data_IF_988540624381
#
_entry.id   IF_988540624381
#
_cell.length_a   1.000
_cell.length_b   1.000
_cell.length_c   1.000
_cell.angle_alpha   90.00
_cell.angle_beta   90.00
_cell.angle_gamma   90.00
#
_symmetry.space_group_name_H-M   'P 1'
#
loop_
_entity.id
_entity.type
_entity.pdbx_description
1 polymer ?
#
# COMPACT_ATOMS: atom_id res chain seq x y z
N UNK A 1 8.80 13.71 -0.28
CA UNK A 1 10.44 13.39 -0.90
C UNK A 1 10.54 12.21 -1.95
N UNK A 2 10.99 12.72 -2.97
CA UNK A 2 10.77 11.93 -3.97
C UNK A 2 12.42 10.92 -3.58
N UNK A 3 11.92 9.44 -4.31
CA UNK A 3 13.02 8.35 -3.63
C UNK A 3 14.09 8.48 -4.50
N UNK A 4 14.54 9.67 -4.65
CA UNK A 4 16.21 9.87 -5.31
C UNK A 4 17.28 10.99 -4.49
N UNK A 5 17.13 11.17 -3.12
CA UNK A 5 17.57 11.39 -1.56
C UNK A 5 17.91 10.28 -0.48
N UNK A 6 17.97 9.17 -1.11
CA UNK A 6 17.69 7.86 0.53
C UNK A 6 18.88 7.51 0.18
N UNK A 7 19.49 7.78 1.53
CA UNK A 7 21.16 6.84 1.55
C UNK A 7 20.85 5.55 1.20
N UNK A 8 22.12 4.89 1.23
CA UNK A 8 22.14 3.07 1.11
C UNK A 8 21.50 2.76 2.09
N UNK A 9 22.01 3.12 3.38
CA UNK A 9 21.53 2.12 4.58
C UNK A 9 20.07 2.21 4.88
N UNK A 10 19.69 3.26 4.58
CA UNK A 10 18.41 3.51 4.67
C UNK A 10 17.06 3.06 3.79
N UNK A 11 18.00 2.54 2.08
CA UNK A 11 17.27 1.98 1.49
C UNK A 11 17.27 0.09 1.51
N UNK A 12 18.54 -0.27 2.58
CA UNK A 12 18.48 -1.71 2.60
C UNK A 12 18.06 -1.66 4.07
N UNK A 13 17.05 -0.63 4.65
CA UNK A 13 16.29 -0.84 5.94
C UNK A 13 15.03 -1.15 5.29
N UNK A 14 14.43 -0.30 4.36
CA UNK A 14 13.03 -0.44 3.69
C UNK A 14 13.11 -1.50 3.15
N UNK A 15 13.92 -2.32 2.31
CA UNK A 15 14.33 -3.32 1.74
C UNK A 15 14.10 -4.51 2.89
N UNK A 16 14.47 -4.57 3.69
CA UNK A 16 14.80 -5.69 5.10
C UNK A 16 13.22 -5.67 5.47
N UNK A 17 12.42 -4.65 5.38
CA UNK A 17 11.30 -4.41 6.23
C UNK A 17 10.03 -5.18 4.89
N UNK A 18 10.84 -4.42 3.13
CA UNK A 18 9.70 -4.87 2.58
C UNK A 18 9.50 -6.38 2.41
N UNK A 19 10.92 -7.16 2.68
CA UNK A 19 10.83 -8.62 2.83
C UNK A 19 9.76 -9.59 3.79
N UNK A 20 9.86 -9.06 4.78
CA UNK A 20 8.81 -9.59 5.82
C UNK A 20 7.68 -8.98 5.82
N UNK A 21 6.72 -7.80 4.83
CA UNK A 21 5.92 -7.75 4.32
C UNK A 21 5.72 -9.14 2.75
N UNK A 22 6.27 -9.39 2.50
CA UNK A 22 6.30 -10.64 1.29
C UNK A 22 6.21 -11.81 2.15
N UNK A 23 6.75 -11.93 3.37
CA UNK A 23 6.82 -13.00 3.83
C UNK A 23 5.45 -13.41 4.57
N UNK A 24 4.67 -11.97 4.70
CA UNK A 24 2.99 -12.34 5.17
C UNK A 24 2.34 -13.02 3.98
N UNK A 25 2.75 -12.07 2.75
CA UNK A 25 2.12 -12.73 1.54
C UNK A 25 2.18 -13.72 1.10
N UNK A 26 3.47 -14.64 1.30
CA UNK A 26 3.67 -15.91 1.03
C UNK A 26 3.09 -16.46 1.90
N UNK A 27 2.44 -16.50 2.88
CA UNK A 27 1.50 -16.61 3.92
C UNK A 27 0.08 -16.43 3.66
N UNK A 28 -0.11 -15.67 3.38
CA UNK A 28 -1.79 -15.88 2.71
C UNK A 28 -1.39 -16.41 1.33
N UNK A 29 -0.74 -16.81 0.58
CA UNK A 29 -1.05 -17.51 -0.45
C UNK A 29 -1.13 -19.32 0.19
N UNK A 30 -0.44 -19.80 0.48
CA UNK A 30 -0.14 -20.86 1.16
C UNK A 30 -1.45 -21.49 2.15
N UNK A 31 -2.59 -20.35 2.58
CA UNK A 31 -3.53 -19.88 2.97
C UNK A 31 -4.60 -19.75 1.99
N UNK A 32 -4.55 -20.05 1.03
CA UNK A 32 -5.53 -19.75 -0.32
C UNK A 32 -6.44 -18.05 -0.32
N UNK A 33 -5.52 -17.46 0.72
CA UNK A 33 -6.10 -15.82 0.38
C UNK A 33 -5.18 -15.35 -0.15
N UNK A 34 -5.74 -14.25 -0.70
CA UNK A 34 -4.83 -13.26 -1.88
C UNK A 34 -3.71 -13.23 -1.53
N UNK A 35 -2.28 -12.83 -1.96
CA UNK A 35 -1.26 -12.56 -1.46
C UNK A 35 -1.12 -11.43 -1.71
N UNK A 36 -1.65 -10.41 0.09
CA UNK A 36 -1.50 -9.12 0.25
C UNK A 36 -0.71 -9.43 1.36
N UNK A 37 0.06 -9.01 1.81
CA UNK A 37 1.23 -8.83 3.08
C UNK A 37 1.36 -7.64 3.34
N UNK A 38 1.42 -7.21 4.53
CA UNK A 38 1.96 -5.84 5.43
C UNK A 38 2.57 -5.86 6.58
N UNK A 39 3.36 -4.94 6.97
CA UNK A 39 3.75 -4.74 8.83
C UNK A 39 3.63 -3.12 8.81
N UNK A 40 3.50 -2.96 10.13
CA UNK A 40 3.36 -1.41 10.61
C UNK A 40 4.73 -1.12 11.66
N UNK A 41 5.54 -0.46 11.04
CA UNK A 41 6.73 0.01 11.46
C UNK A 41 6.51 1.24 11.92
N UNK A 42 7.12 0.92 13.87
CA UNK A 42 7.34 2.45 14.37
C UNK A 42 8.67 2.66 14.40
N UNK A 43 8.94 3.76 14.56
CA UNK A 43 10.71 4.15 14.59
C UNK A 43 11.28 3.91 16.40
N UNK A 44 10.47 3.60 16.59
CA UNK A 44 11.44 3.31 18.07
C UNK A 44 10.56 1.83 18.56
N UNK A 45 10.54 0.99 18.13
CA UNK A 45 9.57 0.31 18.58
C UNK A 45 9.47 -1.00 17.40
N UNK A 46 10.36 -0.69 16.09
CA UNK A 46 10.26 -1.71 14.90
C UNK A 46 9.01 -2.39 14.91
N UNK A 47 9.08 -3.54 14.66
CA UNK A 47 7.41 -3.81 13.56
C UNK A 47 6.42 -4.27 14.93
N UNK A 48 5.78 -3.16 14.98
CA UNK A 48 4.21 -3.13 16.02
C UNK A 48 3.31 -4.41 15.89
N UNK A 49 3.08 -4.31 14.28
CA UNK A 49 1.85 -5.47 14.07
C UNK A 49 2.41 -5.94 12.33
N UNK A 50 1.40 -7.03 12.38
CA UNK A 50 1.41 -7.66 10.77
C UNK A 50 0.35 -7.86 10.09
N UNK A 51 0.07 -7.97 8.65
CA UNK A 51 -1.14 -8.16 8.50
C UNK A 51 -1.51 -8.66 7.12
N UNK A 52 -2.36 -9.96 7.06
CA UNK A 52 -2.13 -10.62 6.00
C UNK A 52 -4.10 -10.42 5.22
N UNK A 53 -4.13 -10.52 4.31
CA UNK A 53 -5.46 -10.97 3.40
C UNK A 53 -6.21 -11.61 4.24
N UNK A 54 -7.00 -11.78 4.30
CA UNK A 54 -8.13 -12.84 5.31
C UNK A 54 -9.68 -12.60 4.43
N UNK A 55 -9.93 -12.12 3.55
CA UNK A 55 -11.13 -12.46 3.27
C UNK A 55 -12.29 -13.30 3.56
N UNK A 56 -11.31 -14.79 2.89
CA UNK A 56 -12.09 -15.95 2.62
C UNK A 56 -12.33 -16.16 3.78
N UNK A 57 -11.34 -16.44 4.55
CA UNK A 57 -11.50 -16.75 5.95
C UNK A 57 -12.04 -16.37 7.06
N UNK A 58 -12.46 -14.86 6.91
CA UNK A 58 -13.85 -14.13 7.71
C UNK A 58 -14.56 -13.99 7.25
N UNK A 59 -15.02 -14.26 5.69
CA UNK A 59 -16.00 -13.91 5.00
C UNK A 59 -16.39 -12.31 4.79
N UNK A 60 -15.60 -11.76 5.19
CA UNK A 60 -15.72 -10.31 5.21
C UNK A 60 -14.82 -9.53 3.95
N UNK A 61 -15.58 -9.31 3.35
CA UNK A 61 -14.60 -8.09 1.87
C UNK A 61 -13.49 -6.92 2.47
N UNK A 62 -13.82 -6.59 3.77
CA UNK A 62 -12.89 -5.25 4.49
C UNK A 62 -11.82 -5.96 5.01
N UNK A 63 -11.75 -7.14 5.03
CA UNK A 63 -10.57 -7.67 5.51
C UNK A 63 -9.34 -8.20 5.03
N UNK A 64 -8.84 -7.07 4.40
CA UNK A 64 -7.54 -6.80 3.99
C UNK A 64 -6.12 -6.56 4.62
N UNK A 65 -5.35 -6.93 4.38
CA UNK A 65 -3.86 -6.57 5.53
C UNK A 65 -4.10 -5.66 6.11
N UNK A 66 -4.07 -4.56 5.65
CA UNK A 66 -3.82 -3.15 6.30
C UNK A 66 -4.78 -3.35 7.25
N UNK A 67 -6.16 -3.64 7.32
CA UNK A 67 -6.94 -3.48 7.94
C UNK A 67 -6.96 -4.31 9.42
N UNK A 68 -5.93 -5.63 9.08
CA UNK A 68 -5.52 -6.38 10.23
C UNK A 68 -4.91 -5.76 10.91
N UNK A 69 -3.42 -5.52 10.08
CA UNK A 69 -2.56 -4.85 10.82
C UNK A 69 -3.23 -3.69 11.48
N UNK A 70 -3.64 -2.89 11.35
CA UNK A 70 -4.23 -1.87 12.56
C UNK A 70 -5.62 -2.38 13.31
N UNK A 71 -6.29 -3.51 13.08
CA UNK A 71 -6.72 -3.77 13.77
C UNK A 71 -5.99 -4.70 15.12
N UNK A 72 -4.88 -5.34 15.10
CA UNK A 72 -4.12 -5.87 15.59
C UNK A 72 -3.36 -4.58 16.67
N UNK A 73 -2.77 -4.02 16.31
CA UNK A 73 -2.44 -2.83 16.70
C UNK A 73 -3.08 -2.36 18.08
N UNK A 74 -4.47 -2.05 17.30
CA UNK A 74 -5.45 -1.74 18.56
C UNK A 74 -5.87 -2.18 19.39
N UNK A 75 -5.99 -3.99 19.05
CA UNK A 75 -6.69 -4.88 20.10
C UNK A 75 -5.68 -5.72 21.03
N UNK A 76 -4.54 -5.78 20.37
CA UNK A 76 -3.97 -7.04 20.40
C UNK A 76 -3.32 -6.31 21.98
N UNK A 77 -2.84 -7.56 23.08
CA UNK A 77 -1.67 -7.02 23.70
C UNK A 77 -0.18 -6.83 23.17
N UNK A 78 0.10 -5.78 23.66
CA UNK A 78 1.55 -5.42 22.66
C UNK A 78 2.83 -5.42 24.01
N UNK A 79 4.02 -5.95 23.73
CA UNK A 79 4.73 -6.29 24.59
C UNK A 79 5.99 -5.51 25.55
N UNK A 80 6.31 -5.59 26.40
CA UNK A 80 7.44 -4.36 27.23
C UNK A 80 6.57 -2.91 27.97
N UNK A 81 6.84 -2.16 27.98
CA UNK A 81 6.73 -0.61 27.89
C UNK A 81 5.03 -0.89 26.92
N UNK A 82 4.77 -0.87 25.92
CA UNK A 82 3.33 -0.25 25.46
C UNK A 82 2.06 -1.56 25.67
N UNK A 83 2.20 -2.43 26.75
CA UNK A 83 1.69 -3.43 27.36
C UNK A 83 0.29 -2.22 28.20
N UNK A 84 0.36 -1.17 28.78
CA UNK A 84 -0.39 -0.14 29.32
C UNK A 84 -1.11 0.49 28.66
N UNK A 85 -0.83 0.33 27.51
CA UNK A 85 -1.06 1.98 26.58
C UNK A 85 -2.86 1.69 26.32
N UNK A 86 -3.86 2.68 26.30
CA UNK A 86 -5.03 2.40 25.60
C UNK A 86 -4.95 2.57 24.01
N UNK A 87 -6.47 2.02 23.64
CA UNK A 87 -6.78 2.50 22.31
C UNK A 87 -5.92 3.19 21.67
N UNK A 88 -6.70 4.81 22.45
CA UNK A 88 -6.16 6.04 21.92
C UNK A 88 -4.37 6.26 21.47
N UNK A 89 -4.06 6.03 22.48
CA UNK A 89 -2.38 6.47 22.82
C UNK A 89 -1.65 5.32 21.44
N UNK A 90 -2.59 4.25 21.49
CA UNK A 90 -2.11 3.36 20.25
C UNK A 90 -2.65 3.50 18.52
N UNK A 91 -3.41 4.34 18.55
CA UNK A 91 -4.07 5.02 17.12
C UNK A 91 -3.22 5.81 17.21
N UNK A 92 -2.64 6.54 18.06
CA UNK A 92 -1.85 8.19 18.09
C UNK A 92 -0.76 8.11 17.60
N UNK A 93 0.09 6.09 17.89
CA UNK A 93 1.05 6.13 17.17
C UNK A 93 1.51 6.15 15.90
N UNK A 94 0.17 5.28 14.84
CA UNK A 94 -0.02 5.44 13.89
C UNK A 94 0.73 6.83 13.17
N UNK A 95 0.37 7.55 13.36
CA UNK A 95 1.12 8.99 13.06
C UNK A 95 2.25 9.22 12.92
N UNK A 96 3.20 7.99 13.90
CA UNK A 96 4.71 7.95 13.67
C UNK A 96 5.13 7.04 12.61
N UNK A 97 3.49 5.77 12.36
CA UNK A 97 4.16 4.27 11.85
C UNK A 97 4.46 4.65 10.09
N UNK A 98 5.02 3.59 9.49
CA UNK A 98 5.47 3.54 8.38
C UNK A 98 5.11 1.94 7.88
N UNK A 99 3.90 1.88 6.93
CA UNK A 99 3.59 1.29 6.32
C UNK A 99 3.83 0.16 5.63
N UNK A 100 4.71 -1.23 5.45
CA UNK A 100 5.16 -1.41 4.52
C UNK A 100 4.42 -2.89 3.85
N UNK A 101 4.09 -2.90 2.06
CA UNK A 101 2.91 -3.73 1.78
C UNK A 101 2.79 -4.28 0.56
N UNK A 102 2.78 -5.27 0.29
CA UNK A 102 3.57 -5.71 -1.06
C UNK A 102 2.58 -5.05 -2.08
N UNK A 103 1.77 -4.72 -1.94
CA UNK A 103 0.31 -4.11 -3.41
C UNK A 103 -0.09 -3.27 -2.69
N UNK A 104 0.25 -2.10 -3.89
CA UNK A 104 -0.11 -0.41 -3.35
C UNK A 104 -2.19 -0.89 -2.69
N UNK A 105 -2.54 -0.17 -1.42
CA UNK A 105 -3.60 0.18 -1.16
C UNK A 105 -4.63 0.19 -1.74
N UNK A 106 -5.90 -0.54 -1.37
CA UNK A 106 -6.93 -0.01 -2.62
C UNK A 106 -7.35 1.10 -1.84
N UNK A 107 -8.44 2.04 -2.81
CA UNK A 107 -8.97 2.82 -2.27
C UNK A 107 -9.69 3.21 -0.63
N UNK A 108 -10.04 1.78 -0.13
CA UNK A 108 -10.56 1.66 0.90
C UNK A 108 -9.61 1.42 2.35
N UNK A 109 -8.47 1.23 1.63
CA UNK A 109 -7.14 0.70 2.73
C UNK A 109 -5.96 2.16 2.62
N UNK A 110 -6.33 2.68 1.47
CA UNK A 110 -6.13 3.89 1.17
C UNK A 110 -7.00 5.25 2.28
N UNK A 111 -8.02 5.24 2.44
CA UNK A 111 -8.59 5.95 3.15
C UNK A 111 -8.71 5.77 4.54
N UNK A 112 -8.97 4.75 4.96
CA UNK A 112 -8.13 3.73 5.89
C UNK A 112 -7.14 5.04 7.31
N UNK A 113 -5.94 5.13 6.22
CA UNK A 113 -4.79 5.02 6.90
C UNK A 113 -4.84 6.24 6.42
N UNK A 114 -5.47 6.92 5.81
CA UNK A 114 -5.50 8.27 5.70
C UNK A 114 -6.11 9.13 7.14
N UNK A 115 -7.45 8.43 7.55
CA UNK A 115 -8.02 8.95 8.92
C UNK A 115 -7.58 8.47 10.17
N UNK A 116 -6.55 7.35 10.20
CA UNK A 116 -6.06 7.43 11.45
C UNK A 116 -4.46 8.05 10.92
N UNK A 117 -4.49 8.98 10.37
CA UNK A 117 -3.28 9.55 10.12
C UNK A 117 -1.32 8.78 9.74
N UNK A 118 -1.64 7.91 9.04
CA UNK A 118 -0.58 7.47 8.86
C UNK A 118 0.89 8.00 8.67
N UNK A 119 1.88 8.02 8.55
CA UNK A 119 2.99 8.79 8.07
C UNK A 119 3.42 8.63 6.68
N UNK A 120 3.65 7.25 6.62
CA UNK A 120 4.01 7.27 5.29
C UNK A 120 3.74 5.28 4.55
N UNK A 121 3.58 4.95 3.39
CA UNK A 121 3.36 3.73 3.00
C UNK A 121 4.56 3.42 2.40
N UNK A 122 5.28 2.43 1.92
CA UNK A 122 6.14 1.86 1.22
C UNK A 122 5.33 0.56 0.32
N UNK A 123 4.87 0.40 -1.39
CA UNK A 123 4.61 -0.67 -1.78
C UNK A 123 5.23 -1.06 -2.71
N UNK A 124 4.78 -2.09 -2.79
CA UNK A 124 5.67 -3.23 -3.80
C UNK A 124 4.98 -3.10 -5.73
N UNK A 125 3.83 -3.95 -5.53
CA UNK A 125 3.31 -3.65 -6.77
C UNK A 125 2.24 -3.25 -7.30
N UNK A 126 2.24 -1.83 -7.92
CA UNK A 126 0.78 -1.39 -8.28
C UNK A 126 -0.12 -1.87 -8.27
N UNK A 127 -1.60 -1.35 -8.01
CA UNK A 127 -2.68 -1.85 -7.81
C UNK A 127 -3.97 -1.18 -9.16
N UNK A 128 -3.78 -1.72 -10.31
CA UNK A 128 -4.55 -0.82 -11.37
C UNK A 128 -5.79 -1.34 -11.19
N UNK A 129 -6.53 -1.34 -10.11
CA UNK A 129 -8.17 -2.43 -10.87
C UNK A 129 -8.51 -1.05 -9.29
N UNK A 130 -7.44 -1.33 -8.27
CA UNK A 130 -8.64 -0.34 -7.43
C UNK A 130 -7.49 0.37 -6.26
N UNK A 131 -6.56 0.74 -6.99
CA UNK A 131 -5.17 1.42 -6.23
C UNK A 131 -5.98 2.92 -5.92
N UNK A 132 -5.44 2.91 -4.48
CA UNK A 132 -5.96 4.45 -3.89
C UNK A 132 -4.91 5.62 -3.71
N UNK A 133 -3.52 4.39 -4.22
CA UNK A 133 -2.68 5.62 -3.77
C UNK A 133 -1.84 6.32 -4.98
N UNK A 134 -2.51 7.14 -6.31
CA UNK A 134 -1.94 6.83 -7.47
C UNK A 134 -2.59 6.24 -8.81
N UNK A 135 -2.68 4.37 -8.35
CA UNK A 135 -3.46 3.54 -8.96
C UNK A 135 -4.61 3.81 -10.18
N UNK A 136 -5.79 4.10 -9.40
CA UNK A 136 -7.14 4.40 -9.74
C UNK A 136 -7.27 5.96 -9.01
N UNK A 137 -7.10 6.32 -7.43
CA UNK A 137 -7.35 7.49 -7.43
C UNK A 137 -6.27 7.94 -6.10
N UNK A 138 -6.50 9.36 -6.01
CA UNK A 138 -5.42 9.92 -5.45
C UNK A 138 -5.47 10.10 -3.90
N UNK A 139 -6.26 8.98 -3.15
CA UNK A 139 -6.92 8.99 -1.92
C UNK A 139 -5.96 9.60 -0.71
N UNK A 140 -4.68 9.22 -0.74
CA UNK A 140 -3.40 9.74 -0.36
C UNK A 140 -3.04 11.24 0.14
N UNK A 141 -3.29 11.92 -1.47
CA UNK A 141 -3.47 13.88 -1.10
C UNK A 141 -4.67 14.27 -1.33
N UNK A 142 -4.91 14.99 -0.90
CA UNK A 142 -6.52 15.88 -1.23
C UNK A 142 -7.55 15.18 -1.38
N UNK A 143 -7.72 13.79 -0.46
CA UNK A 143 -8.49 13.00 -0.64
C UNK A 143 -9.11 12.52 -1.54
N UNK A 144 -8.35 12.40 -2.37
CA UNK A 144 -8.75 12.24 -4.30
C UNK A 144 -9.87 12.96 -4.71
N UNK A 145 -9.74 13.75 -4.07
CA UNK A 145 -10.21 15.61 -5.24
C UNK A 145 -9.28 15.44 -6.41
N UNK A 146 -9.83 15.30 -7.60
CA UNK A 146 -9.59 15.55 -8.74
C UNK A 146 -9.29 17.08 -8.82
N UNK A 147 -7.76 17.17 -9.16
CA UNK A 147 -7.69 18.77 -9.44
C UNK A 147 -8.06 19.64 -9.96
N UNK A 148 -8.96 20.24 -9.63
CA UNK A 148 -9.82 21.64 -10.61
C UNK A 148 -8.77 22.31 -11.41
N UNK A 149 -8.38 21.68 -12.54
CA UNK A 149 -7.50 22.17 -13.03
C UNK A 149 -7.37 21.66 -14.84
N UNK A 150 -8.78 21.69 -14.94
CA UNK A 150 -9.48 22.63 -16.37
C UNK A 150 -10.30 23.33 -16.06
N UNK A 151 -9.91 24.30 -16.10
CA UNK A 151 -10.95 25.34 -16.04
C UNK A 151 -11.85 25.42 -17.66
N UNK A 152 -12.82 25.47 -17.62
CA UNK A 152 -13.24 26.12 -18.40
C UNK A 152 -13.07 27.65 -19.17
N UNK A 153 -12.49 27.81 -20.63
CA UNK A 153 -12.22 28.63 -21.30
C UNK A 153 -13.30 28.40 -22.67
N UNK A 154 -13.80 28.81 -23.18
CA UNK A 154 -14.23 29.05 -24.81
C UNK A 154 -13.29 30.14 -25.48
N UNK A 155 -12.19 30.11 -25.66
CA UNK A 155 -11.70 30.99 -27.01
C UNK A 155 -10.32 31.82 -26.48
N UNK A 156 -9.63 31.26 -27.62
CA UNK A 156 -8.44 32.30 -28.48
C UNK A 156 -7.24 31.65 -27.41
N UNK A 157 -6.11 31.94 -28.35
CA UNK A 157 -4.74 31.68 -28.50
C UNK A 157 -3.95 33.17 -27.57
N UNK A 158 -2.71 32.88 -26.77
CA UNK A 158 -2.34 33.46 -26.90
C UNK A 158 -0.96 32.65 -25.97
N UNK A 159 0.28 32.67 -26.74
CA UNK A 159 1.45 32.07 -26.13
C UNK A 159 2.20 32.94 -25.07
N UNK A 160 2.48 32.47 -23.95
CA UNK A 160 3.27 32.92 -23.16
C UNK A 160 3.91 32.02 -22.40
N UNK A 161 5.75 31.96 -22.76
CA UNK A 161 6.86 31.37 -21.91
C UNK A 161 6.69 31.66 -20.40
N UNK A 162 7.44 30.54 -20.15
CA UNK A 162 7.95 31.04 -18.85
C UNK A 162 7.64 31.14 -17.08
N UNK A 163 7.13 30.46 -16.60
CA UNK A 163 7.27 30.04 -14.75
C UNK A 163 7.79 29.03 -13.84
N UNK A 164 8.92 29.23 -13.88
CA UNK A 164 9.63 28.15 -12.53
C UNK A 164 8.66 28.37 -11.40
N UNK A 165 8.42 27.28 -11.14
CA UNK A 165 7.47 27.18 -9.68
C UNK A 165 6.70 26.10 -9.37
N UNK A 166 7.12 24.85 -9.05
CA UNK A 166 6.29 23.66 -8.50
C UNK A 166 5.85 24.26 -7.20
N UNK A 167 4.39 24.77 -7.20
CA UNK A 167 4.26 25.27 -6.30
C UNK A 167 3.92 24.08 -5.11
N UNK A 168 4.47 24.44 -4.37
CA UNK A 168 4.51 23.61 -3.07
C UNK A 168 3.34 23.81 -2.05
N UNK A 169 2.50 23.14 -2.63
CA UNK A 169 0.79 22.65 -1.83
C UNK A 169 0.82 22.54 -0.74
N UNK A 170 0.12 23.19 0.23
CA UNK A 170 -0.18 23.01 1.77
C UNK A 170 -0.91 21.54 1.86
N UNK A 171 -0.26 20.44 2.52
CA UNK A 171 -0.90 19.47 2.48
C UNK A 171 -1.94 19.61 3.15
N UNK A 172 -3.00 18.73 3.27
CA UNK A 172 -4.21 18.67 3.50
C UNK A 172 -4.30 17.73 5.05
N UNK A 173 -5.20 17.83 5.77
CA UNK A 173 -5.00 17.24 6.98
C UNK A 173 -4.80 15.37 7.06
N UNK A 174 -4.20 14.53 7.39
CA UNK A 174 -4.41 13.03 6.93
C UNK A 174 -3.62 12.78 5.84
N UNK A 175 -3.19 13.79 4.81
CA UNK A 175 -2.16 13.77 3.80
C UNK A 175 -1.05 13.14 4.12
N UNK A 176 -0.46 11.88 3.51
CA UNK A 176 0.87 10.78 3.81
C UNK A 176 1.37 10.42 2.39
N UNK A 177 2.96 10.25 2.63
CA UNK A 177 3.96 10.01 1.26
C UNK A 177 3.61 8.60 1.21
N UNK A 178 3.83 8.01 -0.02
CA UNK A 178 3.93 7.21 -0.53
C UNK A 178 5.07 6.49 -1.66
N UNK A 179 5.68 5.73 -1.58
CA UNK A 179 6.96 5.33 -2.15
C UNK A 179 6.43 3.51 -3.05
N UNK A 180 5.95 3.61 -4.51
CA UNK A 180 5.90 2.54 -5.02
C UNK A 180 7.43 1.91 -5.84
N UNK A 181 7.24 0.31 -6.08
CA UNK A 181 8.67 -0.13 -6.06
C UNK A 181 9.24 -1.16 -5.54
N UNK A 182 8.96 -1.46 -4.30
CA UNK A 182 9.69 -1.98 -3.28
C UNK A 182 9.55 -3.74 -3.01
N UNK A 183 10.01 -4.54 -3.62
CA UNK A 183 10.18 -6.16 -3.81
C UNK A 183 8.92 -6.45 -4.77
N UNK A 184 8.70 -5.53 -6.30
CA UNK A 184 7.50 -5.41 -7.38
C UNK A 184 7.62 -6.68 -7.58
N UNK A 185 9.00 -7.22 -7.99
CA UNK A 185 8.72 -8.67 -8.54
C UNK A 185 8.17 -9.59 -8.19
N UNK A 186 8.68 -9.79 -7.16
CA UNK A 186 8.11 -10.87 -6.16
C UNK A 186 6.88 -10.85 -5.68
N UNK A 187 6.36 -9.34 -5.47
CA UNK A 187 4.65 -9.06 -5.19
C UNK A 187 3.39 -9.66 -6.60
N UNK A 188 3.87 -9.43 -7.71
CA UNK A 188 4.04 -9.64 -9.20
C UNK A 188 3.23 -10.98 -9.14
N UNK A 189 4.83 -11.83 -8.89
CA UNK A 189 4.70 -13.32 -8.87
C UNK A 189 4.16 -14.10 -7.79
N UNK A 190 3.84 -13.60 -6.83
CA UNK A 190 2.96 -14.07 -5.91
C UNK A 190 1.31 -13.64 -6.58
N UNK A 191 0.77 -12.56 -6.78
CA UNK A 191 -0.65 -12.62 -7.17
C UNK A 191 -0.87 -13.50 -8.62
N UNK A 192 0.38 -13.62 -9.61
CA UNK A 192 0.32 -14.48 -10.67
C UNK A 192 0.32 -16.15 -9.94
N UNK A 193 0.69 -16.09 -8.92
CA UNK A 193 0.46 -17.76 -8.85
C UNK A 193 -0.53 -18.13 -8.12
N UNK A 194 -1.06 -17.31 -7.04
CA UNK A 194 -2.67 -16.78 -6.69
C UNK A 194 -3.77 -17.00 -8.05
N UNK A 195 -4.00 -16.22 -9.11
CA UNK A 195 -4.84 -16.27 -9.92
C UNK A 195 -4.72 -17.47 -11.12
N UNK A 196 -3.39 -18.15 -11.30
CA UNK A 196 -3.27 -19.11 -11.54
C UNK A 196 -3.40 -20.30 -10.49
N UNK A 197 -3.47 -20.77 -9.67
CA UNK A 197 -3.77 -21.65 -8.61
C UNK A 197 -5.35 -21.75 -8.53
N UNK A 198 -5.84 -23.13 -8.88
CA UNK A 198 -7.22 -23.68 -8.56
C UNK A 198 -7.79 -23.34 -7.38
N UNK A 199 -8.75 -23.02 -7.57
CA UNK A 199 -9.65 -22.67 -6.22
C UNK A 199 -11.01 -23.86 -6.11
N UNK A 200 -10.53 -25.07 -5.49
CA UNK A 200 -11.51 -25.93 -5.56
C UNK A 200 -12.78 -25.50 -4.21
N UNK A 201 -12.48 -24.49 -3.57
CA UNK A 201 -13.41 -24.35 -2.75
C UNK A 201 -14.59 -23.31 -3.39
N UNK A 202 -14.40 -23.06 -4.84
CA UNK A 202 -15.53 -22.45 -5.50
C UNK A 202 -16.52 -23.17 -5.55
N UNK A 203 -17.94 -22.36 -5.29
CA UNK A 203 -18.99 -23.38 -5.38
C UNK A 203 -19.06 -23.72 -6.69
N UNK A 204 -18.69 -23.01 -8.06
CA UNK A 204 -18.59 -23.67 -9.01
C UNK A 204 -16.97 -23.94 -9.56
N UNK A 205 -16.36 -24.99 -9.02
CA UNK A 205 -15.16 -24.58 -9.67
C UNK A 205 -14.69 -24.72 -11.47
N UNK A 206 -14.43 -23.46 -11.68
CA UNK A 206 -13.56 -23.43 -13.26
C UNK A 206 -12.06 -23.75 -13.55
N UNK A 207 -12.40 -24.55 -14.47
CA UNK A 207 -11.03 -25.61 -14.82
C UNK A 207 -10.02 -24.13 -14.79
N UNK A 208 -8.52 -24.14 -14.38
CA UNK A 208 -7.40 -22.98 -14.87
C UNK A 208 -6.18 -23.34 -15.77
N UNK A 209 -6.74 -24.77 -15.99
CA UNK A 209 -5.99 -25.70 -16.23
C UNK A 209 -4.47 -25.07 -17.97
N UNK A 210 -5.34 -24.28 -18.77
CA UNK A 210 -4.81 -23.03 -19.61
C UNK A 210 -3.76 -22.17 -18.94
N UNK A 211 -3.80 -21.74 -17.90
CA UNK A 211 -3.34 -20.19 -17.42
C UNK A 211 -2.05 -20.82 -17.00
N UNK A 212 -0.70 -20.08 -18.15
CA UNK A 212 0.44 -20.27 -17.83
C UNK A 212 1.05 -19.45 -17.07
N UNK A 213 1.94 -19.73 -15.82
CA UNK A 213 2.98 -18.55 -14.80
C UNK A 213 3.67 -17.97 -15.79
N UNK A 214 3.37 -17.13 -15.74
CA UNK A 214 4.74 -15.79 -16.32
C UNK A 214 5.87 -15.35 -15.40
N UNK A 215 6.77 -15.64 -14.91
CA UNK A 215 7.98 -15.47 -14.29
C UNK A 215 8.15 -14.09 -14.33
N UNK A 216 8.92 -13.79 -15.65
CA UNK A 216 8.80 -12.28 -16.19
C UNK A 216 8.06 -11.36 -16.19
N UNK A 217 8.82 -10.40 -15.11
CA UNK A 217 8.24 -8.90 -15.23
C UNK A 217 9.19 -8.10 -15.50
N UNK A 218 8.01 -7.41 -16.51
CA UNK A 218 8.91 -5.96 -17.55
C UNK A 218 9.30 -4.78 -16.26
N UNK A 219 10.11 -3.88 -17.00
CA UNK A 219 11.13 -3.16 -15.99
C UNK A 219 9.97 -2.17 -15.49
N UNK A 220 10.04 -1.17 -14.58
CA UNK A 220 9.09 0.11 -14.80
C UNK A 220 9.36 0.81 -16.01
N UNK A 221 8.57 1.28 -16.34
CA UNK A 221 8.73 1.99 -18.04
C UNK A 221 9.17 3.69 -17.14
N UNK A 222 10.28 4.21 -18.13
CA UNK A 222 10.22 5.59 -17.81
C UNK A 222 9.12 6.37 -18.30
N UNK A 223 8.76 7.03 -17.17
CA UNK A 223 7.56 7.78 -17.04
C UNK A 223 6.53 7.84 -15.77
N UNK A 224 7.05 6.44 -14.73
CA UNK A 224 6.21 6.97 -13.53
C UNK A 224 7.28 7.45 -12.45
N UNK A 225 7.13 8.97 -12.61
CA UNK A 225 8.25 9.86 -11.94
C UNK A 225 7.53 9.98 -10.71
N UNK A 226 8.29 8.85 -9.66
CA UNK A 226 8.52 9.66 -8.20
C UNK A 226 7.97 10.82 -7.23
#
# INVERSE_FOLDING_TARGET
MSSRNMSSDEHALHATYMNEALAMASHALSTSETPVGCILVHPLHSILARGLNATNRTRNGTMHAEFIAISSLLTSSLPGSLKTQTWKARADMLRECTLYVTVEPCIMCASLLRQFGIRRVFYGASNEKFGGTGGVLDVHRGNGKMLSALGTSSGRDEVSEGRDGEEEKEREEGDYEVSGGWGREEAIVLLRRFYVQENGRAPEPRKKGERVLRLDVAPLGEGVSS
#
